data_IF_240584425559
#
_entry.id   IF_240584425559
#
_cell.length_a   1.000
_cell.length_b   1.000
_cell.length_c   1.000
_cell.angle_alpha   90.00
_cell.angle_beta   90.00
_cell.angle_gamma   90.00
#
_symmetry.space_group_name_H-M   'P 1'
#
loop_
_entity.id
_entity.type
_entity.pdbx_description
1 polymer ?
#
# COMPACT_ATOMS: atom_id res chain seq x y z
N UNK A 1 17.43 -1.92 17.72
CA UNK A 1 17.13 -1.02 16.58
C UNK A 1 15.82 -0.73 16.22
N UNK A 2 15.14 0.26 16.72
CA UNK A 2 13.83 0.42 16.00
C UNK A 2 13.85 0.90 14.89
N UNK A 3 14.14 0.39 13.55
CA UNK A 3 13.78 0.75 12.07
C UNK A 3 12.81 0.85 11.43
N UNK A 4 11.11 1.20 12.33
CA UNK A 4 10.18 1.52 12.07
C UNK A 4 9.80 2.34 11.16
N UNK A 5 10.56 3.61 11.77
CA UNK A 5 9.68 5.01 10.95
C UNK A 5 10.07 5.52 9.36
N UNK A 6 11.69 4.87 9.00
CA UNK A 6 11.93 5.05 8.02
C UNK A 6 11.92 4.15 6.74
N UNK A 7 11.77 2.84 7.50
CA UNK A 7 11.09 1.65 6.46
C UNK A 7 9.31 1.81 6.13
N UNK A 8 8.77 2.63 6.75
CA UNK A 8 7.32 2.93 6.53
C UNK A 8 7.34 4.00 5.60
N UNK A 9 7.86 5.11 5.80
CA UNK A 9 8.44 6.22 5.01
C UNK A 9 8.61 5.59 3.68
N UNK A 10 9.55 4.98 3.49
CA UNK A 10 10.09 4.01 1.89
C UNK A 10 9.09 3.97 1.11
N UNK A 11 8.11 3.08 2.00
CA UNK A 11 7.07 2.34 1.51
C UNK A 11 5.90 3.10 1.18
N UNK A 12 5.57 3.94 2.07
CA UNK A 12 4.67 4.89 1.51
C UNK A 12 5.18 5.87 0.41
N UNK A 13 6.09 6.25 0.39
CA UNK A 13 7.10 6.87 -1.11
C UNK A 13 6.85 6.63 -2.73
N UNK A 14 6.72 4.49 -2.46
CA UNK A 14 6.81 3.88 -3.21
C UNK A 14 5.40 3.74 -4.09
N UNK A 15 4.51 3.83 -2.98
CA UNK A 15 2.82 3.84 -3.19
C UNK A 15 2.71 5.11 -3.86
N UNK A 16 3.22 5.70 -2.87
CA UNK A 16 2.72 7.28 -3.80
C UNK A 16 3.45 7.53 -5.30
N UNK A 17 4.70 7.09 -5.23
CA UNK A 17 5.00 6.73 -6.88
C UNK A 17 4.80 5.86 -7.68
N UNK A 18 3.86 4.53 -7.27
CA UNK A 18 3.20 4.04 -8.04
C UNK A 18 2.08 4.48 -8.86
N UNK A 19 0.97 5.73 -7.69
CA UNK A 19 -0.23 6.05 -8.18
C UNK A 19 -0.02 7.43 -8.92
N UNK A 20 1.42 7.89 -8.78
CA UNK A 20 1.87 8.99 -9.98
C UNK A 20 1.85 7.70 -11.44
N UNK A 21 2.46 7.20 -11.57
CA UNK A 21 2.94 6.27 -12.86
C UNK A 21 1.21 5.71 -13.52
N UNK A 22 0.75 5.51 -12.38
CA UNK A 22 -0.11 4.92 -12.66
C UNK A 22 -1.58 6.25 -13.81
N UNK A 23 -0.95 7.42 -13.71
CA UNK A 23 -1.66 8.52 -14.03
C UNK A 23 -0.93 8.89 -15.70
N UNK A 24 -0.12 7.94 -16.21
CA UNK A 24 -0.14 7.70 -17.25
C UNK A 24 -0.81 6.65 -18.33
N UNK A 25 -1.36 5.86 -17.35
CA UNK A 25 -1.98 4.61 -18.07
C UNK A 25 -3.67 4.92 -17.91
N UNK A 26 -4.02 3.83 -18.59
CA UNK A 26 -5.75 3.74 -18.38
C UNK A 26 -6.39 3.12 -18.49
N UNK A 27 -7.77 2.78 -18.59
CA UNK A 27 -8.74 0.89 -18.42
C UNK A 27 -7.80 0.39 -17.30
N UNK A 28 -7.88 -1.15 -17.66
CA UNK A 28 -7.52 -2.28 -16.24
C UNK A 28 -6.19 -1.88 -16.25
N UNK A 29 -5.29 -1.50 -16.81
CA UNK A 29 -3.89 -1.61 -15.94
C UNK A 29 -3.76 -0.46 -14.96
N UNK A 30 -4.44 0.72 -15.04
CA UNK A 30 -4.54 1.78 -14.19
C UNK A 30 -5.46 1.14 -12.94
N UNK A 31 -6.23 0.62 -13.07
CA UNK A 31 -7.32 -0.03 -12.05
C UNK A 31 -6.31 -1.01 -11.11
N UNK A 32 -5.88 -2.20 -12.02
CA UNK A 32 -4.60 -2.73 -11.38
C UNK A 32 -3.92 -2.11 -10.43
N UNK A 33 -3.02 -1.03 -10.92
CA UNK A 33 -1.92 -0.65 -10.18
C UNK A 33 -2.66 0.66 -9.31
N UNK A 34 -3.41 0.72 -9.37
CA UNK A 34 -4.45 1.59 -8.05
C UNK A 34 -4.50 0.63 -7.07
N UNK A 35 -5.03 -0.38 -7.57
CA UNK A 35 -5.61 -1.52 -6.91
C UNK A 35 -4.65 -2.31 -5.92
N UNK A 36 -3.19 -2.24 -6.35
CA UNK A 36 -1.99 -2.77 -5.70
C UNK A 36 -1.94 -1.36 -4.76
N UNK A 37 -1.66 -0.53 -5.03
CA UNK A 37 -1.34 0.55 -4.14
C UNK A 37 -2.12 0.78 -2.93
N UNK A 38 -3.87 0.50 -2.84
CA UNK A 38 -4.51 0.26 -2.08
C UNK A 38 -4.25 -0.77 -0.99
N UNK A 39 -3.84 -2.34 -1.26
CA UNK A 39 -3.59 -3.03 -0.86
C UNK A 39 -2.05 -2.68 0.07
N UNK A 40 -1.14 -2.16 -0.58
CA UNK A 40 0.09 -2.01 0.20
C UNK A 40 -0.07 -1.37 0.79
N UNK A 41 -0.76 -0.15 1.04
CA UNK A 41 -1.08 1.24 2.24
C UNK A 41 -1.71 0.31 3.00
N UNK A 42 -2.67 -0.12 2.92
CA UNK A 42 -3.50 -0.94 4.13
C UNK A 42 -2.69 -1.94 4.93
N UNK A 43 -1.48 -2.96 4.39
CA UNK A 43 -0.24 -3.47 4.88
C UNK A 43 0.33 -2.88 5.57
N UNK A 44 0.93 -1.32 4.97
CA UNK A 44 1.55 -0.68 5.69
C UNK A 44 1.11 0.13 6.92
N UNK A 45 0.14 0.93 6.37
CA UNK A 45 -0.61 1.37 7.76
C UNK A 45 -0.68 -0.02 8.94
N UNK A 46 -1.01 -1.46 9.22
CA UNK A 46 -1.28 -2.22 9.72
C UNK A 46 -2.97 -2.36 10.09
N UNK A 47 -3.52 -2.00 8.96
CA UNK A 47 -5.27 -2.09 9.06
C UNK A 47 -5.31 -3.56 9.25
N UNK A 48 -6.78 -4.18 9.79
CA UNK A 48 -7.45 -5.26 9.17
C UNK A 48 -7.20 -5.72 7.73
N UNK A 49 -6.81 -6.93 7.31
CA UNK A 49 -6.77 -7.58 5.98
C UNK A 49 -8.12 -8.13 5.68
N UNK A 50 -9.07 -7.81 4.42
CA UNK A 50 -10.12 -8.63 4.43
C UNK A 50 -9.88 -10.07 4.98
N UNK A 51 -10.33 -10.37 5.42
CA UNK A 51 -9.92 -12.22 6.22
C UNK A 51 -9.05 -12.49 6.89
N UNK A 52 -8.66 -11.63 7.20
CA UNK A 52 -7.73 -11.87 8.31
C UNK A 52 -8.27 -11.80 9.85
N UNK A 53 -8.57 -13.43 10.58
CA UNK A 53 -9.06 -12.88 12.02
C UNK A 53 -8.09 -12.55 12.80
N UNK A 54 -8.30 -10.86 13.28
CA UNK A 54 -7.93 -10.10 14.28
C UNK A 54 -8.42 -10.91 15.79
N UNK A 55 -6.77 -11.69 16.12
CA UNK A 55 -6.88 -12.03 17.60
C UNK A 55 -6.41 -10.76 18.54
N UNK A 56 -7.74 -10.16 18.64
CA UNK A 56 -7.18 -9.30 20.17
C UNK A 56 -6.74 -9.65 21.13
N UNK A 57 -6.09 -9.03 21.84
CA UNK A 57 -5.42 -9.59 23.20
C UNK A 57 -5.50 -9.15 24.03
#
# INVERSE_FOLDING_TARGET
MAEFPEAQAALYDAILGLLKDAEDYSGNTRAEMVRDAAVAYRAVKGGAQPGSSVIEK
#
